data_IF_744645389582
#
_entry.id   IF_744645389582
#
_cell.length_a   1.000
_cell.length_b   1.000
_cell.length_c   1.000
_cell.angle_alpha   90.00
_cell.angle_beta   90.00
_cell.angle_gamma   90.00
#
_symmetry.space_group_name_H-M   'P 1'
#
loop_
_entity.id
_entity.type
_entity.pdbx_description
1 polymer ?
2 polymer ?
3 non-polymer ?
4 non-polymer ?
5 water ?
#
loop_
_entity_poly.entity_id
_entity_poly.type
_entity_poly.pdbx_seq_one_letter_code
_entity_poly.pdbx_strand_id
2 'polyribonucleotide' '(GTP)GUCACGCACAGAGCAAACCAUUCGAAAGAGUGGGACGCAAAGCCUCCGGCCUAAACCAUUGCACUCCGGUAGGUAGCGGGGUUACCGAUGG' ?
#
# COMPACT_ATOMS: atom_id res chain seq x y z
N UNK A 7 -3.94 -10.65 13.46
CA UNK A 7 -3.14 -10.06 12.34
C UNK A 7 -3.78 -8.83 11.67
N UNK A 8 -5.09 -8.90 11.34
CA UNK A 8 -5.75 -7.80 10.61
C UNK A 8 -5.74 -6.42 11.26
N UNK A 9 -5.61 -5.39 10.41
CA UNK A 9 -5.54 -3.99 10.82
C UNK A 9 -6.15 -3.10 9.72
N UNK A 10 -6.20 -1.80 9.95
CA UNK A 10 -6.76 -0.85 8.97
C UNK A 10 -5.80 -0.47 7.83
N UNK A 11 -4.63 0.04 8.21
CA UNK A 11 -3.62 0.51 7.24
C UNK A 11 -2.91 -0.65 6.53
N UNK A 12 -2.69 -0.49 5.23
CA UNK A 12 -2.02 -1.53 4.43
C UNK A 12 -0.54 -1.21 4.21
N UNK A 13 0.31 -2.20 4.50
CA UNK A 13 1.75 -2.10 4.27
C UNK A 13 2.18 -2.92 3.06
N UNK A 14 2.60 -2.22 2.00
CA UNK A 14 3.03 -2.88 0.76
C UNK A 14 4.55 -2.92 0.69
N UNK A 15 5.08 -4.03 0.17
CA UNK A 15 6.49 -4.35 0.26
C UNK A 15 6.99 -4.93 -1.07
N UNK A 16 8.31 -4.90 -1.26
CA UNK A 16 8.96 -5.42 -2.48
C UNK A 16 8.53 -4.66 -3.74
N UNK A 17 8.29 -3.35 -3.58
CA UNK A 17 7.91 -2.48 -4.69
C UNK A 17 9.14 -2.04 -5.47
N UNK A 18 8.90 -1.58 -6.71
CA UNK A 18 9.97 -1.09 -7.58
C UNK A 18 10.48 0.28 -7.14
N UNK A 19 11.75 0.33 -6.76
CA UNK A 19 12.36 1.55 -6.24
C UNK A 19 12.65 2.59 -7.34
N UNK A 20 12.78 2.11 -8.58
CA UNK A 20 13.07 2.99 -9.72
C UNK A 20 11.93 3.97 -10.00
N UNK A 21 10.73 3.63 -9.53
CA UNK A 21 9.54 4.45 -9.72
C UNK A 21 9.61 5.71 -8.86
N UNK A 22 9.38 6.86 -9.50
CA UNK A 22 9.33 8.15 -8.81
C UNK A 22 8.24 8.15 -7.74
N UNK A 23 8.39 9.02 -6.74
CA UNK A 23 7.48 9.06 -5.60
C UNK A 23 6.04 9.37 -6.02
N UNK A 24 5.86 10.51 -6.68
CA UNK A 24 4.53 11.00 -7.04
C UNK A 24 3.72 9.98 -7.83
N UNK A 25 4.35 9.38 -8.84
CA UNK A 25 3.66 8.43 -9.70
C UNK A 25 3.25 7.17 -8.93
N UNK A 26 4.13 6.70 -8.05
CA UNK A 26 3.84 5.54 -7.19
C UNK A 26 2.58 5.77 -6.35
N UNK A 27 2.50 6.94 -5.71
CA UNK A 27 1.29 7.36 -5.01
C UNK A 27 0.07 7.19 -5.90
N UNK A 28 0.12 7.87 -7.05
CA UNK A 28 -0.97 7.88 -8.01
C UNK A 28 -1.28 6.48 -8.57
N UNK A 29 -0.23 5.70 -8.83
CA UNK A 29 -0.39 4.33 -9.34
C UNK A 29 -1.05 3.40 -8.33
N UNK A 30 -0.77 3.62 -7.05
CA UNK A 30 -1.36 2.80 -5.99
C UNK A 30 -2.74 3.30 -5.61
N UNK A 31 -2.95 4.61 -5.76
CA UNK A 31 -4.24 5.23 -5.49
C UNK A 31 -5.31 4.66 -6.41
N UNK A 32 -5.05 4.72 -7.72
CA UNK A 32 -5.99 4.26 -8.73
C UNK A 32 -6.26 2.75 -8.63
N UNK A 33 -5.22 1.98 -8.34
CA UNK A 33 -5.34 0.52 -8.22
C UNK A 33 -6.17 0.08 -7.02
N UNK A 34 -5.89 0.68 -5.86
CA UNK A 34 -6.47 0.21 -4.61
C UNK A 34 -7.85 0.79 -4.28
N UNK A 35 -8.10 2.04 -4.69
CA UNK A 35 -9.34 2.75 -4.32
C UNK A 35 -10.64 2.12 -4.85
N UNK A 36 -10.50 1.04 -5.62
CA UNK A 36 -11.65 0.24 -6.04
C UNK A 36 -12.16 -0.66 -4.92
N UNK A 37 -11.44 -0.66 -3.79
CA UNK A 37 -11.82 -1.47 -2.63
C UNK A 37 -12.52 -0.67 -1.54
N UNK A 38 -12.07 0.57 -1.31
CA UNK A 38 -12.66 1.43 -0.28
C UNK A 38 -12.27 2.89 -0.38
N UNK A 39 -12.50 3.61 0.71
CA UNK A 39 -12.15 5.03 0.80
C UNK A 39 -10.69 5.21 1.26
N UNK A 40 -10.04 6.25 0.74
CA UNK A 40 -8.64 6.54 1.08
C UNK A 40 -8.46 7.99 1.55
N UNK A 41 -7.78 8.15 2.68
CA UNK A 41 -7.55 9.47 3.28
C UNK A 41 -6.21 10.08 2.87
N UNK A 42 -5.17 9.24 2.83
CA UNK A 42 -3.82 9.66 2.43
C UNK A 42 -2.93 8.45 2.14
N UNK A 43 -1.90 8.67 1.31
CA UNK A 43 -0.89 7.65 1.04
C UNK A 43 0.50 8.18 1.38
N UNK A 44 1.26 7.40 2.15
CA UNK A 44 2.59 7.82 2.57
C UNK A 44 3.68 6.95 1.96
N UNK A 45 4.58 7.60 1.23
CA UNK A 45 5.68 6.94 0.53
C UNK A 45 6.89 7.88 0.55
N UNK A 46 8.06 7.33 0.87
CA UNK A 46 9.32 8.03 0.67
C UNK A 46 10.39 7.05 0.23
N UNK A 47 11.41 7.54 -0.46
CA UNK A 47 12.48 6.69 -0.97
C UNK A 47 13.81 6.89 -0.25
N UNK A 48 13.73 7.17 1.05
CA UNK A 48 14.91 7.15 1.92
C UNK A 48 15.35 5.70 2.12
N UNK A 49 16.63 5.50 2.38
CA UNK A 49 17.18 4.16 2.58
C UNK A 49 16.23 3.25 3.36
N UNK A 50 15.70 3.78 4.46
CA UNK A 50 14.83 3.03 5.37
C UNK A 50 13.42 2.79 4.81
N UNK A 51 13.02 3.59 3.83
CA UNK A 51 11.63 3.58 3.36
C UNK A 51 11.44 3.13 1.90
N UNK A 52 12.51 2.65 1.28
CA UNK A 52 12.46 2.21 -0.12
C UNK A 52 11.63 0.95 -0.31
N UNK A 53 10.96 0.85 -1.45
CA UNK A 53 10.15 -0.33 -1.81
C UNK A 53 9.00 -0.58 -0.85
N UNK A 54 8.42 0.49 -0.32
CA UNK A 54 7.39 0.40 0.71
C UNK A 54 6.30 1.43 0.51
N UNK A 55 5.08 1.07 0.89
CA UNK A 55 3.92 1.97 0.77
C UNK A 55 2.91 1.80 1.91
N UNK A 56 2.23 2.90 2.24
CA UNK A 56 1.21 2.90 3.29
C UNK A 56 -0.12 3.48 2.80
N UNK A 57 -1.19 2.71 2.98
CA UNK A 57 -2.52 3.12 2.51
C UNK A 57 -3.49 3.32 3.68
N UNK A 58 -4.08 4.51 3.77
CA UNK A 58 -5.00 4.85 4.86
C UNK A 58 -6.47 4.61 4.50
N UNK A 59 -6.98 3.45 4.90
CA UNK A 59 -8.38 3.07 4.67
C UNK A 59 -9.28 3.56 5.80
N UNK A 60 -10.56 3.19 5.71
CA UNK A 60 -11.53 3.47 6.75
C UNK A 60 -12.00 2.16 7.41
N UNK A 61 -12.19 1.13 6.58
CA UNK A 61 -12.71 -0.14 7.05
C UNK A 61 -11.75 -1.31 6.81
N UNK A 62 -11.95 -2.38 7.56
CA UNK A 62 -11.07 -3.55 7.50
C UNK A 62 -11.37 -4.44 6.29
N UNK A 63 -12.65 -4.75 6.08
CA UNK A 63 -13.07 -5.71 5.04
C UNK A 63 -12.67 -5.30 3.62
N UNK A 64 -12.57 -3.99 3.39
CA UNK A 64 -12.06 -3.45 2.14
C UNK A 64 -10.55 -3.71 2.03
N UNK A 65 -9.82 -3.38 3.09
CA UNK A 65 -8.38 -3.58 3.16
C UNK A 65 -8.00 -5.06 3.14
N UNK A 66 -8.85 -5.90 3.74
CA UNK A 66 -8.66 -7.35 3.75
C UNK A 66 -8.83 -7.91 2.34
N UNK A 67 -9.88 -7.45 1.64
CA UNK A 67 -10.13 -7.84 0.26
C UNK A 67 -9.07 -7.30 -0.69
N UNK A 68 -8.49 -6.16 -0.33
CA UNK A 68 -7.37 -5.58 -1.06
C UNK A 68 -6.12 -6.44 -0.90
N UNK A 69 -5.98 -7.05 0.27
CA UNK A 69 -4.81 -7.86 0.60
C UNK A 69 -4.91 -9.27 0.04
N UNK A 70 -6.08 -9.89 0.22
CA UNK A 70 -6.24 -11.32 -0.07
C UNK A 70 -6.46 -11.62 -1.56
N UNK A 71 -6.79 -10.60 -2.34
CA UNK A 71 -7.08 -10.76 -3.76
C UNK A 71 -5.87 -10.55 -4.65
N UNK A 72 -4.84 -9.88 -4.12
CA UNK A 72 -3.68 -9.47 -4.94
C UNK A 72 -2.30 -9.68 -4.29
N UNK A 73 -2.24 -10.54 -3.27
CA UNK A 73 -0.96 -10.84 -2.61
C UNK A 73 -0.01 -11.58 -3.54
N UNK A 74 1.08 -10.90 -3.91
CA UNK A 74 2.05 -11.44 -4.85
C UNK A 74 1.91 -10.86 -6.25
N UNK A 75 1.11 -9.80 -6.37
CA UNK A 75 0.84 -9.16 -7.65
C UNK A 75 2.10 -8.51 -8.24
N UNK A 76 2.39 -8.80 -9.53
CA UNK A 76 3.52 -8.17 -10.22
C UNK A 76 3.25 -6.70 -10.58
N UNK A 77 3.23 -5.85 -9.56
CA UNK A 77 3.13 -4.40 -9.73
C UNK A 77 4.48 -3.90 -10.23
N UNK A 78 4.48 -3.16 -11.33
CA UNK A 78 5.71 -2.67 -11.96
C UNK A 78 6.77 -3.78 -12.11
N UNK A 79 6.34 -4.96 -12.57
CA UNK A 79 7.22 -6.12 -12.75
C UNK A 79 7.90 -6.60 -11.46
N UNK A 80 7.23 -6.40 -10.33
CA UNK A 80 7.71 -6.91 -9.03
C UNK A 80 6.54 -7.42 -8.18
N UNK A 81 6.71 -8.62 -7.58
CA UNK A 81 5.67 -9.19 -6.70
C UNK A 81 5.39 -8.31 -5.49
N UNK A 82 4.11 -8.08 -5.21
CA UNK A 82 3.68 -7.29 -4.06
C UNK A 82 3.61 -8.17 -2.82
N UNK A 83 4.42 -7.85 -1.83
CA UNK A 83 4.31 -8.50 -0.53
C UNK A 83 3.37 -7.69 0.36
N UNK A 84 2.16 -8.20 0.52
CA UNK A 84 1.10 -7.44 1.21
C UNK A 84 0.72 -8.07 2.54
N UNK A 85 1.04 -7.36 3.61
CA UNK A 85 0.60 -7.71 4.96
C UNK A 85 0.23 -6.46 5.76
N UNK A 86 -0.45 -6.66 6.88
CA UNK A 86 -1.05 -5.55 7.65
C UNK A 86 -0.03 -4.65 8.34
N UNK A 87 -0.48 -3.46 8.75
CA UNK A 87 0.33 -2.52 9.51
C UNK A 87 0.11 -2.68 11.01
N UNK A 88 0.82 -1.88 11.81
CA UNK A 88 0.85 -2.08 13.26
C UNK A 88 0.27 -0.91 14.07
N UNK A 89 0.70 0.31 13.77
CA UNK A 89 0.29 1.49 14.54
C UNK A 89 -0.63 2.42 13.75
N UNK A 90 -1.63 2.99 14.44
CA UNK A 90 -2.55 3.95 13.84
C UNK A 90 -1.83 5.21 13.40
N UNK A 91 -2.19 5.71 12.22
CA UNK A 91 -1.60 6.93 11.67
C UNK A 91 -1.92 8.15 12.52
N UNK A 92 -0.92 8.99 12.71
CA UNK A 92 -1.06 10.20 13.52
C UNK A 92 -1.80 11.30 12.73
N UNK A 93 -3.06 11.03 12.42
CA UNK A 93 -3.95 11.99 11.74
C UNK A 93 -5.39 11.76 12.19
#
# INVERSE_FOLDING_TARGET
MAVPETRPNHTIYINNLNEKIKKDELKKSLHAIFSRFGQILDILVSRSLKMRGQAFVIFKEVSSATNALRSMQGFPFYDKPMRIQYAKTDSDIIAKMK
#
